data_IF_517647526234
#
_entry.id   IF_517647526234
#
_cell.length_a   1.000
_cell.length_b   1.000
_cell.length_c   1.000
_cell.angle_alpha   90.00
_cell.angle_beta   90.00
_cell.angle_gamma   90.00
#
_symmetry.space_group_name_H-M   'P 1'
#
loop_
_entity.id
_entity.type
_entity.pdbx_description
1 polymer ?
#
# COMPACT_ATOMS: atom_id res chain seq x y z
N UNK A 1 6.46 -20.03 28.61
CA UNK A 1 6.65 -20.88 27.74
C UNK A 1 7.20 -19.26 27.23
N UNK A 2 8.50 -19.99 26.50
CA UNK A 2 9.51 -18.69 25.68
C UNK A 2 8.84 -18.79 24.20
N UNK A 3 9.00 -17.60 23.58
CA UNK A 3 8.75 -17.40 22.35
C UNK A 3 9.96 -17.73 21.74
N UNK A 4 10.38 -18.05 20.68
CA UNK A 4 11.48 -17.94 19.97
C UNK A 4 11.82 -17.06 18.79
N UNK A 5 12.28 -16.36 18.66
CA UNK A 5 12.17 -15.49 17.49
C UNK A 5 13.87 -15.60 16.88
N UNK A 6 13.57 -15.01 15.06
CA UNK A 6 14.68 -15.32 14.70
C UNK A 6 15.82 -13.83 14.87
N UNK A 7 16.96 -13.86 15.18
CA UNK A 7 17.28 -12.69 15.06
C UNK A 7 17.54 -11.75 13.86
N UNK A 8 17.32 -10.26 14.56
CA UNK A 8 17.00 -9.36 12.95
C UNK A 8 18.03 -9.93 12.00
N UNK A 9 19.22 -10.33 12.02
CA UNK A 9 20.65 -10.84 11.72
C UNK A 9 20.18 -11.40 10.10
N UNK A 10 19.51 -12.58 10.78
CA UNK A 10 18.80 -13.44 9.82
C UNK A 10 17.95 -13.48 8.89
N UNK A 11 17.08 -12.12 9.16
CA UNK A 11 15.81 -12.31 8.90
C UNK A 11 16.33 -10.80 7.62
N UNK A 12 15.29 -11.28 6.51
CA UNK A 12 15.25 -10.20 5.31
C UNK A 12 14.51 -9.15 5.53
N UNK A 13 13.46 -9.28 6.33
CA UNK A 13 12.80 -8.02 6.75
C UNK A 13 12.23 -8.23 8.14
N UNK A 14 12.00 -6.95 8.65
CA UNK A 14 12.10 -6.36 10.46
C UNK A 14 10.54 -6.98 10.26
N UNK A 15 9.69 -6.51 9.39
CA UNK A 15 7.91 -6.91 9.12
C UNK A 15 7.64 -6.65 7.76
N UNK A 16 7.08 -7.69 7.81
CA UNK A 16 5.93 -7.66 6.79
C UNK A 16 4.66 -7.97 6.95
N UNK A 17 3.87 -6.87 5.95
CA UNK A 17 2.30 -6.30 6.08
C UNK A 17 1.57 -7.30 4.85
N UNK A 18 1.11 -7.76 5.55
CA UNK A 18 -0.40 -8.91 4.37
C UNK A 18 -1.25 -7.95 4.66
N UNK A 19 -2.12 -7.23 3.37
CA UNK A 19 -3.40 -6.82 3.79
C UNK A 19 -3.26 -6.46 2.29
N UNK A 20 -4.55 -4.64 2.33
CA UNK A 20 -4.63 -4.34 0.82
C UNK A 20 -4.16 -2.63 1.01
N UNK A 21 -3.90 -2.50 -0.08
CA UNK A 21 -3.47 -1.09 -0.38
C UNK A 21 -4.26 -0.39 -1.28
N UNK A 22 -4.71 0.54 -0.78
CA UNK A 22 -5.69 1.68 -1.83
C UNK A 22 -4.88 2.48 -2.30
N UNK A 23 -5.46 3.17 -3.12
CA UNK A 23 -5.45 4.45 -4.28
C UNK A 23 -6.65 5.50 -3.53
N UNK A 24 -6.30 6.19 -2.42
CA UNK A 24 -6.81 7.39 -1.96
C UNK A 24 -6.85 8.39 -2.70
N UNK A 25 -7.85 9.22 -2.74
CA UNK A 25 -8.03 10.48 -3.46
C UNK A 25 -8.99 11.44 -2.76
N UNK A 26 -7.79 12.74 -2.32
CA UNK A 26 -8.48 13.69 -1.52
C UNK A 26 -8.93 14.68 -2.64
N UNK A 27 -9.70 15.00 -2.15
CA UNK A 27 -10.73 16.30 -3.08
C UNK A 27 -10.28 17.98 -2.12
N UNK A 28 -9.00 17.89 -1.22
CA UNK A 28 -8.42 19.26 -0.06
C UNK A 28 -10.23 19.39 0.77
N UNK A 29 -10.17 20.95 0.61
CA UNK A 29 -11.14 21.40 1.74
C UNK A 29 -12.25 21.06 1.12
N UNK A 30 -12.51 20.69 -0.14
CA UNK A 30 -13.57 21.13 -0.60
C UNK A 30 -14.70 19.94 0.05
N UNK A 31 -15.98 20.09 -1.17
CA UNK A 31 -16.27 18.10 -0.75
C UNK A 31 -16.39 17.68 -2.32
N UNK A 32 -16.29 15.89 -2.12
CA UNK A 32 -16.56 15.33 -3.30
C UNK A 32 -17.03 15.52 -4.02
N UNK A 33 -18.28 15.92 -4.50
CA UNK A 33 -18.98 16.39 -5.01
C UNK A 33 -19.07 17.45 -6.37
N UNK A 34 -18.13 18.47 -5.29
CA UNK A 34 -18.11 19.72 -6.17
C UNK A 34 -16.65 19.59 -6.51
N UNK A 35 -15.66 18.74 -6.22
CA UNK A 35 -14.28 18.24 -6.33
C UNK A 35 -14.19 18.38 -8.23
N UNK A 36 -13.12 19.04 -8.60
CA UNK A 36 -12.88 19.19 -9.88
C UNK A 36 -11.28 18.51 -10.16
N UNK A 37 -10.57 18.62 -9.16
CA UNK A 37 -9.34 18.08 -8.99
C UNK A 37 -9.01 16.67 -7.67
N UNK A 38 -8.04 16.24 -7.07
CA UNK A 38 -8.01 15.20 -6.38
C UNK A 38 -6.46 14.98 -6.25
N UNK A 39 -6.15 14.81 -4.51
CA UNK A 39 -4.51 14.81 -4.84
C UNK A 39 -4.53 12.98 -4.31
N UNK A 40 -3.89 12.72 -4.97
CA UNK A 40 -3.84 11.04 -4.77
C UNK A 40 -2.55 10.88 -3.75
N UNK A 41 -3.34 9.57 -3.34
CA UNK A 41 -2.34 9.01 -1.95
C UNK A 41 -2.23 7.96 -1.83
N UNK A 42 -1.46 7.09 -1.60
CA UNK A 42 -1.47 5.45 -0.83
C UNK A 42 -2.09 5.39 0.20
N UNK A 43 -3.00 4.20 0.17
CA UNK A 43 -3.48 4.07 2.33
C UNK A 43 -3.86 2.66 1.85
N UNK A 44 -3.91 2.27 3.83
CA UNK A 44 -4.00 0.65 4.22
C UNK A 44 -3.27 0.80 5.69
N UNK A 45 -4.21 0.10 6.65
CA UNK A 45 -3.85 0.47 8.03
C UNK A 45 -2.28 -0.67 7.44
N UNK A 46 -2.65 -1.97 7.75
CA UNK A 46 -1.36 -2.68 7.51
C UNK A 46 0.28 -2.30 6.54
N UNK A 47 -0.41 -1.42 5.32
CA UNK A 47 0.62 -0.70 4.86
C UNK A 47 1.59 0.71 5.72
N UNK A 48 -0.08 1.19 6.50
CA UNK A 48 0.81 2.37 7.26
C UNK A 48 1.76 2.21 8.45
N UNK A 49 1.91 0.85 9.01
CA UNK A 49 2.91 0.44 9.84
C UNK A 49 3.83 0.02 9.18
N UNK A 50 3.79 -0.55 8.23
CA UNK A 50 5.14 -1.43 7.49
C UNK A 50 5.86 0.24 6.98
N UNK A 51 5.45 1.71 6.40
CA UNK A 51 5.65 2.56 5.83
C UNK A 51 6.34 3.23 7.19
N UNK A 52 5.21 3.72 8.24
CA UNK A 52 5.91 3.85 9.88
C UNK A 52 7.16 3.49 10.30
N UNK A 53 7.55 1.84 10.47
CA UNK A 53 8.08 1.32 10.77
C UNK A 53 9.30 1.95 9.90
N UNK A 54 9.62 1.94 8.75
CA UNK A 54 10.63 2.13 7.99
C UNK A 54 11.05 3.94 8.00
N UNK A 55 9.98 4.64 8.16
CA UNK A 55 10.33 5.65 8.37
C UNK A 55 10.84 6.57 9.51
N UNK A 56 10.07 6.03 10.47
CA UNK A 56 10.80 6.74 11.52
C UNK A 56 11.48 5.61 12.69
N UNK A 57 12.17 4.29 11.90
CA UNK A 57 12.88 3.77 12.69
C UNK A 57 13.84 3.14 11.48
N UNK A 58 13.75 3.33 10.59
CA UNK A 58 14.78 2.71 9.51
C UNK A 58 15.00 0.95 9.42
N UNK A 59 13.60 0.67 9.72
CA UNK A 59 13.29 -0.73 9.88
C UNK A 59 13.65 -1.29 7.90
N UNK A 60 14.13 -2.72 8.09
CA UNK A 60 13.28 -3.20 6.74
C UNK A 60 11.74 -3.48 6.66
N UNK A 61 11.13 -3.11 5.59
CA UNK A 61 9.71 -3.53 5.78
C UNK A 61 9.02 -4.14 4.42
N UNK A 62 8.25 -4.63 4.00
CA UNK A 62 7.88 -4.86 2.96
C UNK A 62 6.46 -5.20 2.91
N UNK A 63 5.91 -5.43 1.86
CA UNK A 63 4.20 -5.93 1.65
C UNK A 63 4.18 -6.63 0.66
N UNK A 64 3.04 -7.54 1.75
CA UNK A 64 2.62 -8.58 0.69
C UNK A 64 1.42 -8.89 0.23
N UNK A 65 1.10 -8.31 -1.58
CA UNK A 65 -0.73 -8.00 -1.66
C UNK A 65 -0.55 -8.56 -2.67
N UNK A 66 -1.81 -8.00 -4.08
CA UNK A 66 -1.97 -8.31 -5.11
C UNK A 66 -2.18 -7.19 -5.41
N UNK A 67 -1.86 -6.30 -6.28
CA UNK A 67 -2.47 -5.23 -7.37
C UNK A 67 -2.40 -6.16 -8.88
N UNK A 68 -3.32 -5.18 -9.56
CA UNK A 68 -3.68 -5.01 -11.07
C UNK A 68 -2.75 -4.58 -11.63
N UNK A 69 -2.30 -5.23 -12.60
CA UNK A 69 -1.14 -4.93 -13.53
C UNK A 69 -1.85 -3.84 -14.98
N UNK A 70 -1.79 -2.58 -13.87
CA UNK A 70 -2.12 -1.33 -14.82
C UNK A 70 -1.80 -0.32 -13.91
N UNK A 71 -1.93 0.86 -15.04
CA UNK A 71 -1.41 2.06 -14.43
C UNK A 71 -1.57 2.69 -13.20
N UNK A 72 -2.90 2.05 -12.88
CA UNK A 72 -3.07 2.41 -10.73
C UNK A 72 -2.31 1.89 -10.02
N UNK A 73 -2.42 0.36 -10.56
CA UNK A 73 -1.50 -0.21 -9.42
C UNK A 73 -0.07 0.27 -9.40
N UNK A 74 0.50 0.65 -10.53
CA UNK A 74 2.20 1.20 -10.91
C UNK A 74 2.15 2.39 -9.80
N UNK A 75 0.60 3.06 -9.89
CA UNK A 75 0.70 4.59 -9.48
C UNK A 75 0.96 3.95 -7.63
N UNK A 76 0.36 2.93 -7.31
CA UNK A 76 0.34 2.55 -6.16
C UNK A 76 1.77 2.26 -5.67
N UNK A 77 2.10 1.32 -6.36
CA UNK A 77 3.42 0.87 -5.80
C UNK A 77 5.03 2.24 -5.84
N UNK A 78 4.84 3.26 -6.92
CA UNK A 78 5.61 4.01 -7.04
C UNK A 78 5.22 5.11 -5.23
N UNK A 79 4.38 5.00 -4.91
CA UNK A 79 3.97 5.39 -3.66
C UNK A 79 4.40 5.03 -2.57
N UNK A 80 4.24 3.08 -2.85
CA UNK A 80 4.71 2.42 -2.05
C UNK A 80 6.67 2.63 -1.69
N UNK A 81 6.91 2.64 -2.62
CA UNK A 81 8.91 2.40 -3.11
C UNK A 81 9.31 4.18 -2.59
N UNK A 82 8.58 5.26 -2.77
CA UNK A 82 8.92 6.69 -2.04
C UNK A 82 8.62 6.44 -0.57
N UNK A 83 8.08 5.08 -0.07
CA UNK A 83 7.84 5.55 1.74
C UNK A 83 9.08 4.52 1.91
N UNK A 84 9.81 4.08 1.17
CA UNK A 84 10.38 3.02 1.69
C UNK A 84 10.66 1.39 1.57
N UNK A 85 9.30 0.74 1.73
CA UNK A 85 8.46 -0.40 1.51
C UNK A 85 8.93 -1.28 0.69
N UNK A 86 9.51 -2.06 0.51
CA UNK A 86 9.89 -3.31 -0.64
C UNK A 86 8.45 -3.62 -1.61
N UNK A 87 8.78 -3.74 -2.21
CA UNK A 87 7.43 -4.09 -2.88
C UNK A 87 7.75 -5.33 -3.93
N UNK A 88 8.66 -5.93 -3.86
CA UNK A 88 8.88 -7.42 -4.15
C UNK A 88 8.04 -8.63 -3.89
N UNK A 89 7.48 -8.45 -3.27
CA UNK A 89 6.40 -9.61 -3.07
C UNK A 89 5.32 -9.52 -3.59
N UNK A 90 4.91 -7.98 -3.85
CA UNK A 90 3.62 -7.77 -4.49
C UNK A 90 2.92 -8.95 -5.55
N UNK A 91 2.18 -9.49 -5.83
CA UNK A 91 1.90 -10.48 -6.85
C UNK A 91 1.39 -9.61 -7.76
N UNK A 92 1.31 -9.29 -9.14
CA UNK A 92 0.90 -8.61 -10.61
C UNK A 92 -0.12 -9.54 -11.22
N UNK A 93 -1.45 -9.20 -11.25
CA UNK A 93 -2.14 -9.58 -11.56
C UNK A 93 -2.77 -8.99 -13.20
N UNK A 94 -2.89 -9.70 -14.04
CA UNK A 94 -3.41 -9.21 -15.75
C UNK A 94 -5.06 -8.25 -15.19
N UNK A 95 -5.16 -7.08 -15.08
CA UNK A 95 -6.06 -6.60 -15.40
C UNK A 95 -6.90 -6.71 -16.63
N UNK A 96 -8.63 -7.51 -16.62
CA UNK A 96 -9.49 -7.39 -17.31
C UNK A 96 -10.33 -6.71 -17.58
N UNK A 97 -10.14 -5.69 -16.82
CA UNK A 97 -11.56 -4.49 -17.04
C UNK A 97 -12.55 -5.02 -15.89
N UNK A 98 -12.80 -6.17 -15.31
CA UNK A 98 -13.79 -6.42 -14.78
C UNK A 98 -12.79 -6.70 -12.92
N UNK A 99 -13.66 -6.59 -12.03
CA UNK A 99 -13.72 -7.01 -10.65
C UNK A 99 -13.20 -6.10 -9.61
N UNK A 100 -11.80 -6.81 -8.91
CA UNK A 100 -11.72 -6.23 -7.30
C UNK A 100 -11.08 -4.74 -7.72
N UNK A 101 -10.20 -4.43 -8.70
CA UNK A 101 -9.65 -3.57 -9.37
C UNK A 101 -10.27 -2.38 -8.59
N UNK A 102 -11.29 -2.37 -9.59
CA UNK A 102 -12.32 -1.69 -9.86
C UNK A 102 -12.95 -0.77 -8.60
N UNK A 103 -13.37 -1.88 -7.59
CA UNK A 103 -14.02 -1.97 -6.09
C UNK A 103 -12.88 -1.29 -5.44
N UNK A 104 -11.75 -1.40 -5.15
CA UNK A 104 -10.26 -0.88 -4.75
C UNK A 104 -10.63 0.25 -5.26
N UNK A 105 -10.26 0.56 -5.60
CA UNK A 105 -10.55 2.01 -6.11
C UNK A 105 -11.31 3.36 -5.75
N UNK A 106 -12.62 2.71 -5.55
CA UNK A 106 -13.67 3.49 -5.53
C UNK A 106 -13.89 3.41 -4.16
N UNK A 107 -13.46 2.32 -3.33
CA UNK A 107 -12.97 2.33 -1.77
C UNK A 107 -11.77 3.50 -1.63
N UNK A 108 -11.15 3.67 -2.44
CA UNK A 108 -10.02 5.05 -2.28
C UNK A 108 -10.61 6.22 -2.30
N UNK A 109 -12.15 6.29 -2.78
CA UNK A 109 -12.87 7.60 -2.56
C UNK A 109 -13.22 8.24 -1.87
N UNK A 110 -14.08 6.88 -0.58
CA UNK A 110 -14.76 7.18 0.78
C UNK A 110 -13.98 7.48 1.49
N UNK A 111 -14.03 8.97 2.55
CA UNK A 111 -13.08 8.95 3.70
C UNK A 111 -14.44 9.83 3.91
#
# INVERSE_FOLDING_TARGET
MSLSIRPQSECKYDLISLGEIMLRLDPGEGRIRTARDFKAWEGGGEYNVARGLRRCFGLTTGVATAFADNEIGRLIEDFILQGGVDTSLIKWVPYDGLGREHFQFLKGLIF
#
